data_IF_488839076434
#
_entry.id   IF_488839076434
#
_cell.length_a   1.000
_cell.length_b   1.000
_cell.length_c   1.000
_cell.angle_alpha   90.00
_cell.angle_beta   90.00
_cell.angle_gamma   90.00
#
_symmetry.space_group_name_H-M   'P 1'
#
loop_
_entity.id
_entity.type
_entity.pdbx_description
1 polymer ?
#
# COMPACT_ATOMS: atom_id res chain seq x y z
N UNK A 1 11.63 32.48 6.43
CA UNK A 1 12.42 31.10 6.38
C UNK A 1 12.22 29.85 7.18
N UNK A 2 11.16 29.16 6.50
CA UNK A 2 10.33 28.10 7.11
C UNK A 2 11.12 26.26 6.46
N UNK A 3 11.78 26.19 5.91
CA UNK A 3 12.01 24.94 5.30
C UNK A 3 12.85 23.84 5.91
N UNK A 4 14.13 24.34 7.19
CA UNK A 4 14.73 23.87 7.85
C UNK A 4 13.90 22.93 8.69
N UNK A 5 13.17 23.51 9.37
CA UNK A 5 12.14 22.26 9.92
C UNK A 5 10.99 21.47 9.30
N UNK A 6 10.66 21.67 8.48
CA UNK A 6 10.17 20.73 7.57
C UNK A 6 11.11 19.99 6.74
N UNK A 7 12.30 20.00 6.81
CA UNK A 7 12.81 19.24 5.85
C UNK A 7 13.64 17.70 7.09
N UNK A 8 13.94 18.60 8.13
CA UNK A 8 14.00 17.48 9.84
C UNK A 8 13.29 16.48 9.95
N UNK A 9 11.83 17.27 9.77
CA UNK A 9 10.39 16.38 10.08
C UNK A 9 10.07 14.94 9.60
N UNK A 10 10.82 15.71 7.90
CA UNK A 10 10.35 14.44 6.74
C UNK A 10 11.38 13.55 6.77
N UNK A 11 12.63 14.20 7.26
CA UNK A 11 13.81 12.97 7.32
C UNK A 11 13.58 12.62 8.89
N UNK A 12 12.93 12.43 9.55
CA UNK A 12 12.59 11.90 10.76
C UNK A 12 11.39 11.08 10.70
N UNK A 13 10.69 11.38 9.83
CA UNK A 13 9.58 10.64 9.42
C UNK A 13 9.95 9.69 8.92
N UNK A 14 11.06 9.65 7.23
CA UNK A 14 11.29 8.73 6.36
C UNK A 14 12.42 7.46 7.50
N UNK A 15 13.54 8.32 8.32
CA UNK A 15 14.11 7.13 8.93
C UNK A 15 13.41 5.58 9.96
N UNK A 16 12.41 6.46 10.20
CA UNK A 16 11.08 5.57 11.39
C UNK A 16 10.34 5.05 10.46
N UNK A 17 9.92 4.95 9.36
CA UNK A 17 9.04 4.43 8.43
C UNK A 17 10.10 3.16 7.48
N UNK A 18 11.48 3.63 6.98
CA UNK A 18 12.17 2.49 6.61
C UNK A 18 12.43 1.20 7.29
N UNK A 19 12.60 1.59 8.79
CA UNK A 19 12.66 0.70 10.12
C UNK A 19 11.44 -0.60 9.87
N UNK A 20 10.44 0.57 10.40
CA UNK A 20 9.19 -0.26 10.27
C UNK A 20 8.64 -1.09 8.60
N UNK A 21 9.18 -0.79 7.50
CA UNK A 21 8.64 -1.13 6.36
C UNK A 21 9.24 -2.59 5.99
N UNK A 22 10.62 -3.06 7.12
CA UNK A 22 10.90 -3.78 6.37
C UNK A 22 10.55 -5.22 6.63
N UNK A 23 9.56 -5.75 7.64
CA UNK A 23 9.09 -6.99 7.89
C UNK A 23 7.92 -7.51 6.53
N UNK A 24 7.36 -5.64 6.01
CA UNK A 24 6.40 -6.05 5.12
C UNK A 24 6.74 -6.68 3.67
N UNK A 25 8.04 -5.82 3.46
CA UNK A 25 8.79 -5.83 2.27
C UNK A 25 9.21 -7.01 2.14
N UNK A 26 9.77 -7.65 3.07
CA UNK A 26 10.39 -9.54 2.64
C UNK A 26 9.55 -9.96 2.28
N UNK A 27 7.91 -10.00 2.58
CA UNK A 27 7.20 -10.79 2.42
C UNK A 27 6.71 -10.37 1.21
N UNK A 28 7.11 -9.46 0.81
CA UNK A 28 6.70 -9.04 -0.78
C UNK A 28 7.93 -9.72 -2.08
N UNK A 29 8.74 -9.31 -1.34
CA UNK A 29 10.09 -9.75 -1.61
C UNK A 29 9.87 -11.76 -1.82
N UNK A 30 9.53 -11.94 -0.27
CA UNK A 30 9.77 -13.80 -0.77
C UNK A 30 8.45 -14.08 -1.39
N UNK A 31 7.31 -13.72 -1.68
CA UNK A 31 6.14 -14.12 -2.92
C UNK A 31 6.53 -13.69 -4.37
N UNK A 32 7.68 -12.78 -4.88
CA UNK A 32 8.11 -12.32 -5.91
C UNK A 32 8.58 -14.16 -5.88
N UNK A 33 9.88 -13.70 -5.40
CA UNK A 33 11.21 -15.44 -5.25
C UNK A 33 9.96 -16.72 -5.60
N UNK A 34 9.31 -16.86 -4.70
CA UNK A 34 8.31 -17.43 -5.47
C UNK A 34 7.21 -18.18 -6.46
N UNK A 35 6.89 -17.13 -6.96
CA UNK A 35 6.22 -16.37 -7.88
C UNK A 35 7.85 -17.52 -9.04
N UNK A 36 8.41 -17.25 -9.27
CA UNK A 36 9.84 -18.11 -10.14
C UNK A 36 9.57 -19.16 -9.80
N UNK A 37 9.17 -19.87 -8.82
CA UNK A 37 9.28 -21.32 -8.43
C UNK A 37 8.35 -22.04 -8.62
N UNK A 38 7.18 -21.54 -8.26
CA UNK A 38 6.08 -22.17 -7.83
C UNK A 38 4.65 -20.83 -7.88
N UNK A 39 4.27 -21.06 -8.99
CA UNK A 39 3.50 -19.81 -9.21
C UNK A 39 2.08 -19.33 -8.82
N UNK A 40 1.83 -20.73 -8.74
CA UNK A 40 0.20 -21.02 -7.65
C UNK A 40 0.51 -20.46 -6.83
N UNK A 41 1.20 -21.40 -5.63
CA UNK A 41 1.90 -20.77 -4.55
C UNK A 41 1.99 -19.54 -4.20
N UNK A 42 2.60 -18.95 -4.69
CA UNK A 42 3.09 -17.56 -4.72
C UNK A 42 1.43 -16.79 -5.21
N UNK A 43 0.64 -17.59 -5.60
CA UNK A 43 -1.09 -16.22 -5.75
C UNK A 43 -1.73 -16.33 -4.80
N UNK A 44 -1.80 -17.69 -4.42
CA UNK A 44 -2.41 -17.55 -2.80
C UNK A 44 -1.45 -17.15 -1.97
N UNK A 45 -0.19 -16.85 -1.60
CA UNK A 45 0.33 -15.59 -0.84
C UNK A 45 0.79 -14.62 -0.82
N UNK A 46 0.03 -13.99 -2.41
CA UNK A 46 0.01 -12.70 -2.86
C UNK A 46 -1.36 -12.58 -2.44
N UNK A 47 -2.69 -13.24 -2.74
CA UNK A 47 -3.69 -12.84 -2.27
C UNK A 47 -4.12 -12.71 -0.51
N UNK A 48 -3.43 -13.74 0.13
CA UNK A 48 -3.29 -13.56 1.67
C UNK A 48 -2.68 -12.27 2.22
N UNK A 49 -1.86 -11.59 1.22
CA UNK A 49 -0.91 -10.54 1.40
C UNK A 49 -1.75 -9.26 1.52
N UNK A 50 -2.58 -9.45 0.32
CA UNK A 50 -3.69 -8.33 0.04
C UNK A 50 -4.99 -7.97 0.78
N UNK A 51 -5.41 -9.21 1.20
CA UNK A 51 -6.39 -9.80 2.33
C UNK A 51 -6.16 -8.74 3.34
N UNK A 52 -5.21 -9.33 3.76
CA UNK A 52 -4.36 -9.05 5.54
C UNK A 52 -4.25 -7.20 5.21
N UNK A 53 -3.58 -7.30 4.24
CA UNK A 53 -3.06 -5.60 4.51
C UNK A 53 -4.33 -4.52 3.95
N UNK A 54 -4.92 -4.80 2.93
CA UNK A 54 -6.36 -4.24 2.94
C UNK A 54 -7.49 -4.34 3.78
N UNK A 55 -7.57 -4.57 5.17
CA UNK A 55 -8.62 -4.61 6.07
C UNK A 55 -8.83 -3.14 6.00
N UNK A 56 -10.07 -2.41 6.37
CA UNK A 56 -10.67 -1.21 6.47
C UNK A 56 -10.02 -0.69 7.70
N UNK A 57 -9.66 -1.31 8.48
CA UNK A 57 -9.13 -1.69 9.89
C UNK A 57 -7.77 -0.92 9.96
N UNK A 58 -7.09 -2.09 8.87
CA UNK A 58 -5.65 -1.21 8.31
C UNK A 58 -5.26 -0.44 7.98
N UNK A 59 -6.29 0.13 7.16
CA UNK A 59 -6.26 1.13 6.33
C UNK A 59 -6.52 2.79 6.53
N UNK A 60 -7.68 2.60 8.27
CA UNK A 60 -8.02 3.49 8.56
C UNK A 60 -9.19 4.35 7.66
N UNK A 61 -9.67 3.58 6.99
CA UNK A 61 -10.47 4.47 5.71
C UNK A 61 -12.27 4.53 6.39
N UNK A 62 -12.24 4.32 7.25
CA UNK A 62 -13.31 4.25 8.50
C UNK A 62 -14.36 5.20 8.12
N UNK A 63 -14.22 6.45 7.37
CA UNK A 63 -14.71 7.64 7.29
C UNK A 63 -14.54 7.99 6.16
N UNK A 64 -13.94 7.54 4.83
CA UNK A 64 -13.72 8.23 3.84
C UNK A 64 -14.30 7.19 2.27
N UNK A 65 -15.42 7.62 2.36
CA UNK A 65 -16.65 7.25 1.35
C UNK A 65 -15.43 6.97 0.05
N UNK A 66 -14.88 7.36 -0.72
CA UNK A 66 -13.68 7.44 -1.76
C UNK A 66 -13.28 6.32 -1.85
N UNK A 67 -12.12 6.32 -0.46
CA UNK A 67 -11.59 5.22 -0.47
C UNK A 67 -12.15 3.74 0.01
N UNK A 68 -13.31 3.72 0.59
CA UNK A 68 -14.06 2.45 0.83
C UNK A 68 -14.75 2.13 -0.16
N UNK A 69 -15.11 2.75 -1.35
CA UNK A 69 -15.61 2.60 -2.89
C UNK A 69 -14.21 1.45 -3.44
N UNK A 70 -13.25 2.25 -3.53
CA UNK A 70 -12.27 1.88 -4.07
C UNK A 70 -11.61 0.49 -3.56
N UNK A 71 -11.85 0.13 -2.26
CA UNK A 71 -11.71 -1.04 -1.08
C UNK A 71 -12.43 -2.11 -1.58
N UNK A 72 -13.82 -2.08 -2.02
CA UNK A 72 -14.62 -2.87 -1.97
C UNK A 72 -14.84 -3.48 -3.61
N UNK A 73 -13.96 -2.85 -4.63
CA UNK A 73 -13.47 -3.15 -5.98
C UNK A 73 -12.32 -4.10 -5.73
N UNK A 74 -11.40 -3.91 -4.70
CA UNK A 74 -10.56 -4.58 -4.61
C UNK A 74 -10.61 -5.72 -4.13
N UNK A 75 -11.67 -5.91 -3.17
CA UNK A 75 -12.37 -7.22 -2.59
C UNK A 75 -13.11 -8.02 -3.70
N UNK A 76 -13.77 -7.38 -3.95
CA UNK A 76 -14.72 -8.02 -5.37
C UNK A 76 -13.61 -8.68 -6.17
N UNK A 77 -12.82 -8.07 -6.63
CA UNK A 77 -11.68 -8.17 -8.02
C UNK A 77 -10.92 -9.48 -7.26
N UNK A 78 -10.65 -9.81 -5.85
CA UNK A 78 -9.96 -10.89 -5.50
C UNK A 78 -10.55 -12.20 -5.11
N UNK A 79 -11.88 -11.59 -4.89
CA UNK A 79 -12.96 -12.82 -5.21
C UNK A 79 -13.25 -13.77 -6.14
N UNK A 80 -13.10 -13.17 -7.06
CA UNK A 80 -12.50 -13.99 -8.63
C UNK A 80 -11.57 -14.91 -8.83
N UNK A 81 -10.84 -14.59 -7.82
CA UNK A 81 -9.78 -15.61 -7.52
C UNK A 81 -8.63 -15.56 -9.19
N UNK A 82 -8.55 -14.41 -9.58
CA UNK A 82 -8.17 -14.30 -10.94
C UNK A 82 -7.13 -13.22 -10.38
N UNK A 83 -5.74 -13.36 -10.52
CA UNK A 83 -4.67 -12.54 -10.72
C UNK A 83 -4.81 -11.45 -12.02
N UNK A 84 -5.57 -11.00 -12.33
CA UNK A 84 -5.95 -10.56 -13.63
C UNK A 84 -5.89 -9.03 -13.50
N UNK A 85 -6.44 -8.12 -15.11
CA UNK A 85 -5.79 -6.68 -15.31
C UNK A 85 -6.86 -6.16 -14.42
N UNK A 86 -8.13 -6.86 -14.29
CA UNK A 86 -9.01 -6.04 -12.88
C UNK A 86 -8.68 -5.63 -11.58
N UNK A 87 -8.31 -6.92 -11.09
CA UNK A 87 -7.43 -6.38 -9.82
C UNK A 87 -6.49 -5.80 -9.81
N UNK A 88 -5.47 -5.39 -10.56
CA UNK A 88 -4.68 -4.49 -11.19
C UNK A 88 -4.58 -2.86 -10.95
N UNK A 89 -5.87 -2.82 -11.78
CA UNK A 89 -6.50 -1.57 -11.95
C UNK A 89 -7.08 -0.95 -10.40
N UNK A 90 -8.13 -2.56 -9.90
CA UNK A 90 -8.36 -2.01 -8.75
C UNK A 90 -7.48 -1.25 -7.75
N UNK A 91 -6.14 -1.97 -7.68
CA UNK A 91 -5.10 -1.22 -6.48
C UNK A 91 -4.63 -0.36 -7.18
N UNK A 92 -4.29 -0.20 -8.30
CA UNK A 92 -4.11 1.03 -9.04
C UNK A 92 -4.78 2.26 -8.20
N UNK A 93 -5.92 2.10 -8.63
CA UNK A 93 -7.28 3.19 -8.25
C UNK A 93 -7.47 3.56 -6.70
N UNK A 94 -7.40 2.40 -6.10
CA UNK A 94 -7.36 2.27 -4.78
C UNK A 94 -6.05 3.16 -4.16
N UNK A 95 -4.62 3.17 -4.72
CA UNK A 95 -3.31 4.03 -4.19
C UNK A 95 -4.01 5.45 -4.61
N UNK A 96 -4.33 5.49 -6.23
CA UNK A 96 -4.53 7.06 -6.34
C UNK A 96 -5.63 7.83 -5.55
N UNK A 97 -6.69 6.97 -4.92
CA UNK A 97 -7.73 7.86 -4.21
C UNK A 97 -7.03 7.61 -2.80
N UNK A 98 -6.32 6.77 -2.36
CA UNK A 98 -5.62 6.80 -0.99
C UNK A 98 -4.65 7.77 -0.61
N UNK A 99 -3.43 8.53 -2.04
CA UNK A 99 -2.98 9.30 -2.01
C UNK A 99 -3.50 10.57 -2.09
N UNK A 100 -4.57 10.70 -2.79
CA UNK A 100 -5.09 12.45 -3.10
C UNK A 100 -5.82 12.27 -1.83
N UNK A 101 -6.96 11.79 -1.66
CA UNK A 101 -8.10 11.73 -0.44
C UNK A 101 -7.64 11.81 0.96
N UNK A 102 -6.34 10.89 1.44
CA UNK A 102 -5.73 10.92 2.64
C UNK A 102 -4.82 11.22 3.10
N UNK A 103 -3.52 10.90 2.48
CA UNK A 103 -1.92 11.36 2.60
C UNK A 103 -1.96 12.56 2.51
N UNK A 104 -1.75 12.98 1.21
CA UNK A 104 -1.76 14.10 0.84
C UNK A 104 -2.13 15.69 1.89
N UNK A 105 -3.83 15.38 2.13
CA UNK A 105 -4.14 16.18 3.22
C UNK A 105 -3.80 15.95 4.43
N UNK A 106 -3.30 14.73 4.84
CA UNK A 106 -3.03 14.60 6.21
C UNK A 106 -1.42 15.23 6.36
N UNK A 107 -0.59 14.13 4.86
CA UNK A 107 1.10 15.26 4.72
C UNK A 107 1.31 17.33 5.23
N UNK A 108 0.09 17.36 4.02
CA UNK A 108 0.05 19.01 4.19
C UNK A 108 -0.39 19.62 5.69
N UNK A 109 -0.69 18.95 6.58
CA UNK A 109 -1.44 19.50 7.82
C UNK A 109 0.06 19.08 8.28
N UNK A 110 0.75 17.96 8.42
CA UNK A 110 1.39 17.33 9.38
C UNK A 110 3.07 18.66 8.86
N UNK A 111 2.93 18.94 7.71
CA UNK A 111 4.14 20.21 7.03
C UNK A 111 3.87 21.71 7.87
N UNK A 112 2.14 22.13 8.03
CA UNK A 112 2.67 23.38 8.67
C UNK A 112 2.04 22.98 10.11
N UNK A 113 2.40 22.11 10.71
CA UNK A 113 2.04 21.86 12.35
C UNK A 113 0.81 21.92 12.91
N UNK A 114 -0.11 22.04 12.34
CA UNK A 114 -1.10 22.14 12.40
C UNK A 114 -2.44 21.33 13.51
N UNK A 115 -1.84 20.16 13.58
CA UNK A 115 -2.90 19.03 14.81
C UNK A 115 -2.36 17.73 14.50
N UNK A 116 -1.64 17.27 13.42
CA UNK A 116 -1.57 15.72 12.85
C UNK A 116 -0.20 15.23 13.52
N UNK A 117 -0.45 14.19 14.75
CA UNK A 117 0.23 13.47 15.42
C UNK A 117 1.25 12.57 14.75
N UNK A 118 2.24 12.65 15.10
CA UNK A 118 3.83 11.65 13.31
C UNK A 118 3.28 10.73 13.83
N UNK A 119 2.84 9.94 14.66
CA UNK A 119 1.89 8.44 14.34
C UNK A 119 0.68 8.18 13.68
N UNK A 120 -0.21 8.97 13.02
CA UNK A 120 -0.66 9.41 12.50
C UNK A 120 -0.65 8.85 10.89
N UNK A 121 0.27 10.17 10.68
CA UNK A 121 1.17 10.52 9.20
C UNK A 121 1.84 9.09 9.11
N UNK A 122 2.33 8.78 9.64
CA UNK A 122 3.42 7.15 9.71
C UNK A 122 2.71 6.32 9.54
N UNK A 123 1.45 6.04 9.89
CA UNK A 123 0.51 4.79 9.50
C UNK A 123 0.16 5.61 8.26
N UNK A 124 -0.52 6.38 7.70
CA UNK A 124 -0.74 6.68 6.54
C UNK A 124 -0.05 6.26 5.12
N UNK A 125 1.45 6.91 5.88
CA UNK A 125 2.61 6.69 4.74
C UNK A 125 2.80 4.91 4.98
N UNK A 126 3.07 4.54 5.78
CA UNK A 126 3.02 3.04 5.76
C UNK A 126 1.64 2.23 5.18
N UNK A 127 0.66 2.31 4.91
CA UNK A 127 -0.45 1.85 3.82
C UNK A 127 -0.38 2.05 2.81
N UNK A 128 0.10 3.70 2.08
CA UNK A 128 0.82 3.86 1.24
C UNK A 128 1.82 2.84 0.49
N UNK A 129 2.79 2.72 1.25
CA UNK A 129 3.82 1.73 1.08
C UNK A 129 3.22 0.67 0.58
N UNK A 130 2.38 0.26 1.57
CA UNK A 130 1.93 -0.91 1.34
C UNK A 130 1.13 -1.55 0.37
N UNK A 131 0.29 -0.56 -0.67
CA UNK A 131 -0.40 -0.56 -1.51
C UNK A 131 0.33 -0.68 -2.70
N UNK A 132 1.45 0.23 -2.90
CA UNK A 132 2.64 0.18 -3.87
C UNK A 132 3.16 -0.88 -4.13
N UNK A 133 3.66 -1.42 -3.08
CA UNK A 133 4.86 -2.87 -3.08
C UNK A 133 3.55 -3.81 -3.42
N UNK A 134 2.62 -3.93 -3.21
CA UNK A 134 1.62 -4.95 -3.48
C UNK A 134 0.68 -5.17 -5.02
N UNK A 135 1.18 -3.41 -5.70
CA UNK A 135 1.20 -3.37 -6.79
C UNK A 135 2.46 -3.61 -7.79
N UNK A 136 3.21 -3.79 -6.98
CA UNK A 136 4.54 -4.21 -7.60
C UNK A 136 5.06 -5.51 -7.66
N UNK A 137 4.87 -6.06 -6.81
CA UNK A 137 4.34 -8.23 -6.36
C UNK A 137 3.31 -8.22 -7.36
N UNK A 138 2.32 -7.50 -8.07
CA UNK A 138 1.42 -8.46 -8.69
C UNK A 138 2.09 -7.94 -10.16
N UNK A 139 2.30 -6.91 -10.56
CA UNK A 139 3.25 -6.62 -11.58
C UNK A 139 4.30 -7.19 -12.02
N UNK A 140 5.37 -7.97 -11.16
CA UNK A 140 6.23 -9.02 -10.81
C UNK A 140 5.39 -10.60 -11.50
N UNK A 141 4.57 -10.99 -10.99
CA UNK A 141 3.91 -11.87 -11.21
C UNK A 141 3.23 -12.32 -12.48
N UNK A 142 3.10 -10.97 -13.17
CA UNK A 142 1.76 -10.79 -14.45
C UNK A 142 3.12 -11.26 -15.43
N UNK A 143 4.43 -10.94 -15.16
CA UNK A 143 5.99 -10.56 -15.89
C UNK A 143 6.17 -12.24 -15.88
N UNK A 144 6.57 -12.92 -15.03
CA UNK A 144 6.52 -13.88 -14.78
C UNK A 144 5.65 -15.21 -15.48
N UNK A 145 4.45 -14.91 -15.75
CA UNK A 145 2.95 -15.42 -15.85
C UNK A 145 3.49 -16.16 -17.60
N UNK A 146 3.77 -14.62 -18.32
CA UNK A 146 3.98 -14.33 -19.52
C UNK A 146 5.33 -15.34 -20.33
N UNK A 147 5.94 -15.80 -19.35
CA UNK A 147 7.24 -16.29 -19.17
C UNK A 147 7.19 -18.28 -19.24
N UNK A 148 6.55 -18.23 -18.53
CA UNK A 148 5.91 -19.52 -17.81
C UNK A 148 5.50 -20.15 -19.36
#
# INVERSE_FOLDING_TARGET
MSAPKQIERVGSLFSTLSDKSKPFLEKCSKTKFLAIVDYERASDEYVKLVRKTLSTKSLGIADVDDCQGSLSNVKSALDSLQLNTGLMDALENLRSTYLESMLKPAFKRYLQSESCAKGDIEKLYMNALKIDSLIEVMQFMKRIERIQ
#
